data_IF_312962841271
#
_entry.id   IF_312962841271
#
_cell.length_a   1.000
_cell.length_b   1.000
_cell.length_c   1.000
_cell.angle_alpha   90.00
_cell.angle_beta   90.00
_cell.angle_gamma   90.00
#
_symmetry.space_group_name_H-M   'P 1'
#
loop_
_entity.id
_entity.type
_entity.pdbx_description
1 polymer ?
#
# COMPACT_ATOMS: atom_id res chain seq x y z
N UNK A 1 -15.85 35.20 -16.63
CA UNK A 1 -17.44 35.05 -16.87
C UNK A 1 -17.64 33.34 -17.38
N UNK A 2 -17.24 32.78 -16.58
CA UNK A 2 -17.40 31.19 -16.97
C UNK A 2 -17.48 30.16 -16.19
N UNK A 3 -18.27 30.62 -15.07
CA UNK A 3 -18.26 29.44 -13.70
C UNK A 3 -19.57 28.59 -13.87
N UNK A 4 -20.57 29.20 -14.68
CA UNK A 4 -22.18 28.75 -14.58
C UNK A 4 -22.20 27.10 -15.37
N UNK A 5 -21.05 26.82 -15.87
CA UNK A 5 -21.48 25.51 -16.85
C UNK A 5 -21.28 24.13 -15.57
N UNK A 6 -19.80 24.92 -14.91
CA UNK A 6 -19.85 23.65 -14.30
C UNK A 6 -20.90 23.28 -13.31
N UNK A 7 -21.78 24.46 -12.71
CA UNK A 7 -22.25 24.63 -11.25
C UNK A 7 -23.77 23.55 -12.30
N UNK A 8 -23.80 24.12 -13.01
CA UNK A 8 -25.29 23.37 -13.85
C UNK A 8 -25.11 21.76 -13.66
N UNK A 9 -23.94 21.55 -14.48
CA UNK A 9 -23.07 19.71 -14.33
C UNK A 9 -23.27 19.04 -13.14
N UNK A 10 -22.58 19.76 -12.04
CA UNK A 10 -22.70 19.15 -11.00
C UNK A 10 -23.68 19.07 -10.33
N UNK A 11 -24.69 19.79 -10.50
CA UNK A 11 -26.40 19.97 -10.03
C UNK A 11 -27.18 18.89 -10.53
N UNK A 12 -26.71 18.52 -11.91
CA UNK A 12 -27.05 17.26 -13.03
C UNK A 12 -27.07 16.01 -12.81
N UNK A 13 -25.50 16.24 -12.06
CA UNK A 13 -25.10 14.90 -11.56
C UNK A 13 -25.60 14.17 -10.12
N UNK A 14 -25.76 15.76 -9.86
CA UNK A 14 -26.30 15.24 -8.00
C UNK A 14 -28.16 14.80 -8.50
N UNK A 15 -28.31 14.87 -9.01
CA UNK A 15 -29.71 14.61 -9.54
C UNK A 15 -30.12 13.41 -10.17
N UNK A 16 -29.06 13.17 -10.84
CA UNK A 16 -28.73 11.80 -11.07
C UNK A 16 -28.43 10.52 -9.72
N UNK A 17 -28.22 10.97 -9.02
CA UNK A 17 -27.87 10.26 -7.69
C UNK A 17 -26.51 10.42 -7.96
N UNK A 18 -25.37 10.84 -8.58
CA UNK A 18 -24.17 10.69 -7.78
C UNK A 18 -23.65 11.21 -6.86
N UNK A 19 -22.80 11.01 -6.16
CA UNK A 19 -21.87 11.41 -4.75
C UNK A 19 -21.06 11.97 -5.07
N UNK A 20 -21.25 13.42 -4.11
CA UNK A 20 -19.89 14.15 -4.73
C UNK A 20 -19.23 13.94 -3.15
N UNK A 21 -17.57 13.34 -3.96
CA UNK A 21 -16.43 12.99 -3.26
C UNK A 21 -15.55 14.18 -2.54
N UNK A 22 -14.89 13.66 -1.78
CA UNK A 22 -14.04 14.80 -0.74
C UNK A 22 -12.67 15.14 -1.79
N UNK A 23 -12.69 14.32 -3.00
CA UNK A 23 -11.18 15.18 -3.29
C UNK A 23 -12.01 15.63 -4.63
N UNK A 24 -11.45 16.72 -5.05
CA UNK A 24 -11.30 17.72 -5.94
C UNK A 24 -10.53 17.19 -7.79
N UNK A 25 -10.64 17.36 -8.56
CA UNK A 25 -9.95 17.17 -9.89
C UNK A 25 -8.70 18.18 -9.97
N UNK A 26 -7.56 17.92 -10.42
CA UNK A 26 -6.36 18.41 -10.01
C UNK A 26 -5.78 19.09 -11.20
N UNK A 27 -6.71 19.28 -12.28
CA UNK A 27 -6.99 20.41 -13.41
C UNK A 27 -7.57 21.71 -13.00
N UNK A 28 -8.58 21.49 -12.76
CA UNK A 28 -9.81 22.30 -12.26
C UNK A 28 -10.21 22.92 -11.22
N UNK A 29 -9.48 22.21 -9.87
CA UNK A 29 -10.11 22.27 -8.79
C UNK A 29 -11.78 21.55 -8.12
N UNK A 30 -12.47 21.54 -8.85
CA UNK A 30 -13.89 21.04 -9.05
C UNK A 30 -13.85 19.62 -8.24
N UNK A 31 -14.84 20.03 -7.22
CA UNK A 31 -15.09 18.33 -6.33
C UNK A 31 -15.62 17.20 -7.51
N UNK A 32 -15.27 16.18 -7.20
CA UNK A 32 -15.64 15.05 -8.11
C UNK A 32 -16.92 14.25 -7.57
N UNK A 33 -17.66 13.88 -8.59
CA UNK A 33 -18.91 13.09 -8.50
C UNK A 33 -18.76 11.45 -8.66
N UNK A 34 -19.14 10.65 -7.88
CA UNK A 34 -19.69 8.97 -7.88
C UNK A 34 -20.48 8.60 -8.59
N UNK A 35 -20.60 7.99 -9.89
CA UNK A 35 -22.24 7.87 -10.66
C UNK A 35 -22.25 6.67 -9.72
N UNK A 36 -23.57 6.18 -9.73
CA UNK A 36 -24.10 4.70 -9.03
C UNK A 36 -23.66 4.06 -9.80
N UNK A 37 -22.99 3.88 -11.17
CA UNK A 37 -22.20 2.45 -11.78
C UNK A 37 -20.67 2.71 -11.34
N UNK A 38 -20.08 3.29 -10.40
CA UNK A 38 -19.29 3.24 -9.61
C UNK A 38 -17.96 4.35 -10.23
N UNK A 39 -18.41 4.40 -11.32
CA UNK A 39 -17.49 5.54 -12.13
C UNK A 39 -17.11 7.08 -11.52
N UNK A 40 -16.20 7.15 -11.33
CA UNK A 40 -16.01 8.78 -11.23
C UNK A 40 -15.48 10.25 -12.14
N UNK A 41 -16.56 10.70 -11.56
CA UNK A 41 -16.60 11.90 -13.47
C UNK A 41 -16.29 13.30 -12.88
N UNK A 42 -15.54 14.08 -13.58
CA UNK A 42 -15.65 15.63 -13.11
C UNK A 42 -16.35 16.50 -13.94
N UNK A 43 -17.28 17.31 -13.66
CA UNK A 43 -18.82 18.18 -14.15
C UNK A 43 -17.79 18.70 -15.10
N UNK A 44 -16.49 19.13 -15.10
CA UNK A 44 -15.99 19.66 -16.56
C UNK A 44 -15.44 19.24 -17.44
N UNK A 45 -14.48 18.23 -17.16
CA UNK A 45 -13.44 17.32 -17.66
C UNK A 45 -13.92 15.89 -18.11
N UNK A 46 -14.97 15.52 -17.58
CA UNK A 46 -15.57 14.09 -17.87
C UNK A 46 -14.73 13.43 -17.14
N UNK A 47 -14.86 11.94 -17.43
CA UNK A 47 -14.45 10.56 -16.67
C UNK A 47 -13.30 10.39 -16.13
N UNK A 48 -13.23 10.99 -14.68
CA UNK A 48 -12.11 10.95 -13.72
C UNK A 48 -11.21 9.70 -13.46
N UNK A 49 -10.69 8.68 -13.99
CA UNK A 49 -10.01 7.43 -13.04
C UNK A 49 -9.48 8.21 -11.81
N UNK A 50 -9.50 7.99 -10.71
CA UNK A 50 -9.21 8.37 -9.63
C UNK A 50 -8.98 6.97 -9.03
N UNK A 51 -7.41 6.88 -9.19
CA UNK A 51 -6.82 5.48 -8.92
C UNK A 51 -6.24 6.05 -7.46
N UNK A 52 -7.50 5.27 -6.62
CA UNK A 52 -7.23 4.98 -4.76
C UNK A 52 -6.06 4.56 -5.03
N UNK A 53 -4.47 5.14 -5.18
CA UNK A 53 -3.01 3.94 -5.06
C UNK A 53 -2.58 4.29 -3.68
N UNK A 54 -2.64 4.71 -2.32
CA UNK A 54 -1.90 4.68 -1.59
C UNK A 54 -2.62 3.71 -0.75
N UNK A 55 -3.37 2.85 -1.14
CA UNK A 55 -3.65 1.53 0.18
C UNK A 55 -2.70 0.41 -0.75
N UNK A 56 -2.68 0.26 -2.17
CA UNK A 56 -1.53 -0.63 -2.87
C UNK A 56 -0.27 -0.62 -2.45
N UNK A 57 0.02 1.30 -2.96
CA UNK A 57 1.26 1.51 -3.41
C UNK A 57 2.09 1.23 -1.54
N UNK A 58 1.28 1.74 -0.84
CA UNK A 58 1.33 1.29 1.14
C UNK A 58 1.94 0.39 0.98
N UNK A 59 1.15 -0.81 0.71
CA UNK A 59 1.00 -2.50 0.65
C UNK A 59 2.16 -3.03 -0.07
N UNK A 60 2.71 -2.06 -1.31
CA UNK A 60 3.59 -3.16 -2.61
C UNK A 60 5.29 -2.19 -1.62
N UNK A 61 5.41 -0.72 -0.91
CA UNK A 61 6.13 -0.70 -0.18
C UNK A 61 6.49 -1.38 1.13
N UNK A 62 5.52 -1.80 1.58
CA UNK A 62 5.82 -2.39 2.87
C UNK A 62 5.99 -3.76 2.45
N UNK A 63 5.95 -4.54 1.46
CA UNK A 63 6.25 -5.89 1.05
C UNK A 63 7.59 -6.02 0.24
N UNK A 64 7.69 -4.90 -0.18
CA UNK A 64 9.71 -4.60 -0.34
C UNK A 64 10.46 -4.43 0.66
N UNK A 65 9.86 -3.48 1.16
CA UNK A 65 10.35 -3.42 3.12
C UNK A 65 10.49 -4.58 3.85
N UNK A 66 9.78 -5.64 3.86
CA UNK A 66 9.78 -6.31 4.56
C UNK A 66 10.50 -7.72 3.87
N UNK A 67 10.86 -7.76 2.61
CA UNK A 67 11.95 -8.52 1.69
C UNK A 67 12.99 -7.95 1.73
N UNK A 68 13.45 -6.62 2.03
CA UNK A 68 14.92 -6.02 2.67
C UNK A 68 15.17 -6.64 3.61
N UNK A 69 14.09 -6.20 4.87
CA UNK A 69 14.65 -7.41 5.91
C UNK A 69 14.75 -8.61 6.27
N UNK A 70 13.99 -9.27 5.22
CA UNK A 70 14.41 -10.66 5.46
C UNK A 70 15.42 -10.93 4.92
N UNK A 71 16.17 -10.33 4.12
CA UNK A 71 17.77 -10.70 3.31
C UNK A 71 18.68 -10.50 3.92
N UNK A 72 18.17 -8.88 5.09
CA UNK A 72 19.49 -8.70 5.82
C UNK A 72 19.42 -9.24 7.21
N UNK A 73 18.35 -9.82 7.53
CA UNK A 73 18.51 -11.10 8.49
C UNK A 73 18.86 -12.29 8.01
N UNK A 74 18.72 -12.49 6.60
CA UNK A 74 19.79 -14.02 6.03
C UNK A 74 20.98 -13.76 6.36
N UNK A 75 21.58 -12.57 6.00
CA UNK A 75 22.73 -12.41 6.07
C UNK A 75 23.80 -12.35 7.63
N UNK A 76 22.38 -11.54 8.02
CA UNK A 76 23.19 -12.03 9.54
C UNK A 76 23.16 -13.39 9.92
N UNK A 77 22.55 -13.93 9.55
CA UNK A 77 22.37 -14.99 10.04
C UNK A 77 23.81 -15.64 9.73
N UNK A 78 23.90 -15.62 8.13
CA UNK A 78 24.96 -16.51 8.03
C UNK A 78 26.42 -16.12 8.57
N UNK A 79 26.74 -14.67 9.09
CA UNK A 79 27.59 -14.50 9.53
C UNK A 79 27.58 -14.89 10.56
N UNK A 80 26.71 -14.81 11.46
CA UNK A 80 26.70 -15.52 12.62
C UNK A 80 27.32 -17.34 12.51
N UNK A 81 26.05 -17.97 11.46
CA UNK A 81 26.75 -19.27 11.21
C UNK A 81 28.33 -19.45 10.76
N UNK A 82 29.29 -18.51 10.56
CA UNK A 82 30.64 -18.70 10.16
C UNK A 82 30.94 -18.57 11.70
N UNK A 83 30.48 -17.89 12.75
CA UNK A 83 31.27 -17.78 14.17
C UNK A 83 31.36 -19.37 14.90
N UNK A 84 29.95 -19.91 14.40
CA UNK A 84 29.88 -20.88 14.99
C UNK A 84 30.62 -22.16 14.67
N UNK A 85 30.84 -22.28 13.01
CA UNK A 85 31.40 -22.84 12.75
C UNK A 85 32.97 -22.90 13.14
N UNK A 86 33.75 -21.34 13.43
CA UNK A 86 34.63 -21.14 14.10
C UNK A 86 35.08 -21.80 16.00
N UNK A 87 33.88 -21.46 16.33
CA UNK A 87 33.79 -21.54 17.77
C UNK A 87 32.31 -22.70 18.02
N UNK A 88 32.10 -23.88 17.81
CA UNK A 88 31.18 -24.38 17.61
C UNK A 88 30.44 -24.25 19.36
N UNK A 89 31.11 -24.06 20.39
CA UNK A 89 30.93 -23.70 21.87
C UNK A 89 30.27 -22.53 22.63
N UNK A 90 30.25 -21.68 21.44
CA UNK A 90 30.32 -20.09 21.49
C UNK A 90 28.63 -19.85 21.91
N UNK A 91 28.65 -19.78 23.09
CA UNK A 91 27.08 -19.90 23.62
C UNK A 91 25.90 -18.53 22.92
N UNK A 92 27.13 -17.41 23.03
CA UNK A 92 26.18 -16.43 22.68
C UNK A 92 25.74 -16.07 21.02
N UNK A 93 26.98 -16.55 20.10
CA UNK A 93 26.43 -17.18 19.01
C UNK A 93 25.08 -17.96 18.26
N UNK A 94 25.05 -19.28 19.49
CA UNK A 94 23.69 -20.11 19.34
C UNK A 94 22.71 -19.23 19.75
N UNK A 95 22.65 -18.46 21.03
CA UNK A 95 21.35 -17.69 21.03
C UNK A 95 21.17 -16.55 20.33
N UNK A 96 22.54 -16.15 19.64
CA UNK A 96 21.70 -15.06 18.51
C UNK A 96 21.26 -15.34 16.95
N UNK A 97 21.76 -16.82 16.90
CA UNK A 97 21.11 -17.72 15.73
C UNK A 97 19.44 -17.83 16.06
N UNK A 98 18.97 -18.59 17.07
CA UNK A 98 17.66 -18.33 17.72
C UNK A 98 16.90 -17.45 17.68
N UNK A 99 17.49 -16.25 17.70
CA UNK A 99 16.96 -14.85 17.64
C UNK A 99 17.14 -14.66 16.21
N UNK A 100 17.44 -14.90 15.77
CA UNK A 100 17.42 -14.41 13.86
C UNK A 100 16.72 -15.53 13.56
N UNK A 101 15.95 -16.71 13.67
CA UNK A 101 15.35 -17.66 13.22
C UNK A 101 14.13 -17.23 13.77
N UNK A 102 14.00 -16.96 14.75
CA UNK A 102 12.78 -16.01 15.52
C UNK A 102 11.94 -14.58 14.75
N UNK A 103 13.01 -13.90 14.37
CA UNK A 103 12.94 -13.00 13.44
C UNK A 103 12.49 -13.37 12.07
N UNK A 104 13.35 -13.53 11.63
CA UNK A 104 12.83 -14.59 9.72
C UNK A 104 11.11 -15.12 10.22
N UNK A 105 10.85 -16.12 11.18
CA UNK A 105 9.68 -16.44 10.74
C UNK A 105 8.76 -15.67 11.32
N UNK A 106 8.59 -14.07 12.16
CA UNK A 106 7.87 -13.29 12.43
C UNK A 106 7.86 -12.21 10.73
N UNK A 107 8.97 -12.34 10.58
CA UNK A 107 8.66 -11.65 8.89
C UNK A 107 7.98 -12.32 8.10
N UNK A 108 8.60 -13.41 7.52
CA UNK A 108 7.77 -14.70 6.85
C UNK A 108 6.08 -14.37 6.85
N UNK A 109 5.49 -14.73 8.54
CA UNK A 109 4.15 -14.33 8.52
C UNK A 109 3.47 -13.07 8.31
N UNK A 110 4.30 -11.55 8.34
CA UNK A 110 3.60 -10.90 8.10
C UNK A 110 3.83 -10.76 6.70
N UNK A 111 4.51 -11.67 5.89
CA UNK A 111 4.59 -11.33 4.41
C UNK A 111 3.45 -12.65 4.16
N UNK A 112 3.29 -13.35 4.74
CA UNK A 112 1.75 -14.35 4.39
C UNK A 112 0.35 -13.27 4.75
N UNK A 113 0.53 -12.98 5.73
CA UNK A 113 -0.82 -11.95 6.03
C UNK A 113 -0.84 -10.73 4.97
N UNK A 114 0.17 -9.93 4.42
CA UNK A 114 0.05 -8.96 3.14
C UNK A 114 -0.39 -9.80 1.90
N UNK A 115 0.12 -10.90 1.88
CA UNK A 115 -0.24 -11.92 0.45
C UNK A 115 -1.87 -12.14 0.64
N UNK A 116 -2.24 -12.67 2.02
CA UNK A 116 -3.63 -12.84 2.22
C UNK A 116 -4.89 -12.50 2.25
N UNK A 117 -4.08 -11.22 2.15
CA UNK A 117 -5.18 -9.90 1.81
C UNK A 117 -5.49 -8.87 0.15
N UNK A 118 -5.21 -9.96 -0.32
CA UNK A 118 -4.76 -10.17 -1.76
C UNK A 118 -5.86 -10.75 -2.21
N UNK A 119 -6.52 -12.01 -1.76
CA UNK A 119 -7.40 -12.74 -2.25
C UNK A 119 -8.91 -13.00 -1.70
N UNK A 120 -9.44 -11.12 -1.25
CA UNK A 120 -10.98 -10.91 -1.12
C UNK A 120 -10.92 -9.79 -1.27
#
# INVERSE_FOLDING_TARGET
MSDDAGIKKAASLLKQGAVMLDISCPICHMPLFKLKSGEIVCPNHGKVYVVKNEEEEAKVKREVSLQGVEETLLDGLFAVAKKIKEDPSDEESLKQVIYYLDALDRVEKLIKELKGQQSQ
#
